data_IF_929743864684
#
_entry.id   IF_929743864684
#
_cell.length_a   1.000
_cell.length_b   1.000
_cell.length_c   1.000
_cell.angle_alpha   90.00
_cell.angle_beta   90.00
_cell.angle_gamma   90.00
#
_symmetry.space_group_name_H-M   'P 1'
#
loop_
_entity.id
_entity.type
_entity.pdbx_description
1 polymer ?
#
# COMPACT_ATOMS: atom_id res chain seq x y z
N UNK A 1 -41.29 -2.90 7.46
CA UNK A 1 -40.09 -2.11 7.03
C UNK A 1 -39.65 -1.76 8.90
N UNK A 2 -39.04 -2.19 9.14
CA UNK A 2 -37.75 -1.74 10.36
C UNK A 2 -37.62 -0.51 10.22
N UNK A 3 -37.87 -0.38 11.80
CA UNK A 3 -36.96 0.94 11.80
C UNK A 3 -36.01 1.25 11.85
N UNK A 4 -35.08 1.99 10.80
CA UNK A 4 -33.70 2.26 10.33
C UNK A 4 -33.10 2.83 11.86
N UNK A 5 -32.08 2.77 12.17
CA UNK A 5 -31.46 3.37 13.33
C UNK A 5 -31.06 4.83 12.66
N UNK A 6 -30.96 5.74 13.24
CA UNK A 6 -30.70 7.21 12.84
C UNK A 6 -28.77 7.03 13.58
N UNK A 7 -27.94 6.35 12.47
CA UNK A 7 -26.48 6.73 13.19
C UNK A 7 -25.46 7.72 12.94
N UNK A 8 -26.40 8.75 12.06
CA UNK A 8 -25.80 10.28 11.88
C UNK A 8 -26.35 11.26 11.43
N UNK A 9 -26.68 12.35 11.97
CA UNK A 9 -27.51 13.42 11.83
C UNK A 9 -26.34 14.57 11.11
N UNK A 10 -26.60 15.24 9.75
CA UNK A 10 -25.34 16.13 9.21
C UNK A 10 -26.23 17.58 9.60
N UNK A 11 -25.42 18.43 10.70
CA UNK A 11 -25.39 19.44 10.66
C UNK A 11 -24.68 20.83 9.60
N UNK A 12 -25.26 22.12 9.67
CA UNK A 12 -24.74 23.20 9.52
C UNK A 12 -23.14 23.00 9.29
N UNK A 13 -22.65 23.07 11.07
CA UNK A 13 -21.26 22.66 11.30
C UNK A 13 -20.13 21.48 10.67
N UNK A 14 -20.92 20.85 9.92
CA UNK A 14 -20.32 19.56 9.14
C UNK A 14 -19.92 20.12 7.64
N UNK A 15 -20.42 20.93 7.18
CA UNK A 15 -19.93 21.49 5.49
C UNK A 15 -18.48 21.62 5.48
N UNK A 16 -17.93 22.20 6.79
CA UNK A 16 -16.91 23.21 6.77
C UNK A 16 -15.98 22.08 7.38
N UNK A 17 -16.59 20.96 7.86
CA UNK A 17 -15.47 20.17 8.72
C UNK A 17 -14.91 18.92 8.04
N UNK A 18 -15.03 18.65 6.67
CA UNK A 18 -14.45 17.81 5.65
C UNK A 18 -15.08 16.65 5.98
N UNK A 19 -14.40 15.36 6.22
CA UNK A 19 -14.95 13.36 6.60
C UNK A 19 -14.51 14.01 8.08
N UNK A 20 -14.17 14.73 8.74
CA UNK A 20 -13.79 14.47 10.38
C UNK A 20 -15.15 14.39 10.97
N UNK A 21 -15.53 13.29 11.80
CA UNK A 21 -16.09 12.40 12.19
C UNK A 21 -17.69 11.86 11.42
N UNK A 22 -17.04 12.27 10.32
CA UNK A 22 -18.82 11.68 9.36
C UNK A 22 -18.95 9.91 9.04
N UNK A 23 -19.47 9.24 9.28
CA UNK A 23 -19.42 7.83 8.38
C UNK A 23 -19.56 7.51 7.55
N UNK A 24 -18.17 6.82 6.98
CA UNK A 24 -18.29 7.12 5.59
C UNK A 24 -18.48 5.27 4.99
N UNK A 25 -18.56 4.53 5.84
CA UNK A 25 -18.95 3.12 5.75
C UNK A 25 -18.37 2.31 6.30
N UNK A 26 -18.74 1.09 6.30
CA UNK A 26 -18.22 0.06 7.42
C UNK A 26 -16.71 -0.48 6.84
N UNK A 27 -16.00 -0.84 7.94
CA UNK A 27 -14.67 -1.85 7.69
C UNK A 27 -15.08 -3.16 8.61
N UNK A 28 -14.45 -4.10 7.31
CA UNK A 28 -14.55 -5.30 7.74
C UNK A 28 -13.32 -6.42 8.18
N UNK A 29 -12.44 -5.65 7.59
CA UNK A 29 -11.13 -5.94 7.84
C UNK A 29 -10.32 -5.78 8.77
N UNK A 30 -10.33 -4.29 9.14
CA UNK A 30 -9.67 -3.94 10.90
C UNK A 30 -10.17 -3.22 11.95
N UNK A 31 -10.22 -3.38 12.87
CA UNK A 31 -10.57 -2.72 14.13
C UNK A 31 -8.98 -1.74 14.90
N UNK A 32 -9.59 -0.68 15.46
CA UNK A 32 -8.83 -0.29 16.47
C UNK A 32 -9.55 0.10 17.48
N UNK A 33 -8.78 -1.05 18.61
CA UNK A 33 -9.08 -0.61 20.15
C UNK A 33 -8.19 0.26 20.70
N UNK A 34 -9.02 1.49 21.86
CA UNK A 34 -8.00 2.11 22.65
C UNK A 34 -7.39 2.02 23.35
N UNK A 35 -7.29 0.69 23.85
CA UNK A 35 -6.30 -0.30 24.62
C UNK A 35 -5.56 -1.29 24.19
N UNK A 36 -6.47 -2.12 23.00
CA UNK A 36 -5.91 -3.10 23.04
C UNK A 36 -5.08 -3.16 21.83
N UNK A 37 -5.22 -2.15 20.95
CA UNK A 37 -4.76 -1.76 19.52
C UNK A 37 -5.30 -1.94 18.29
N UNK A 38 -4.63 -2.71 17.11
CA UNK A 38 -5.22 -2.42 15.95
C UNK A 38 -5.16 -4.12 15.75
N UNK A 39 -6.03 -4.87 15.31
CA UNK A 39 -6.87 -5.75 15.36
C UNK A 39 -6.94 -5.83 12.75
N UNK A 40 -6.39 -6.90 12.70
CA UNK A 40 -7.03 -7.55 11.69
C UNK A 40 -7.66 -8.48 11.76
N UNK A 41 -9.23 -8.38 11.18
CA UNK A 41 -10.07 -9.94 10.95
C UNK A 41 -9.98 -10.52 12.53
N UNK A 42 -9.70 -9.42 13.63
CA UNK A 42 -10.07 -10.16 14.65
C UNK A 42 -8.58 -10.90 15.42
N UNK A 43 -7.36 -10.93 14.65
CA UNK A 43 -6.04 -11.00 15.56
C UNK A 43 -5.44 -10.00 15.71
N UNK A 44 -4.97 -9.68 16.81
CA UNK A 44 -4.22 -8.31 17.38
C UNK A 44 -2.63 -8.10 16.32
N UNK A 45 -3.05 -7.40 16.16
CA UNK A 45 -1.88 -6.45 14.67
C UNK A 45 -0.24 -7.28 14.96
N UNK A 46 -0.09 -7.60 16.11
CA UNK A 46 1.19 -8.20 17.29
C UNK A 46 1.45 -9.81 16.96
N UNK A 47 0.17 -10.35 17.43
CA UNK A 47 0.57 -11.87 16.43
C UNK A 47 0.97 -11.73 15.07
N UNK A 48 0.45 -10.96 14.52
CA UNK A 48 0.81 -10.81 12.79
C UNK A 48 1.82 -10.53 12.07
N UNK A 49 2.45 -9.55 13.25
CA UNK A 49 3.80 -9.16 13.10
C UNK A 49 5.36 -9.98 12.67
N UNK A 50 4.92 -11.18 13.12
CA UNK A 50 6.32 -12.16 12.67
C UNK A 50 5.97 -13.58 11.68
N UNK A 51 4.66 -12.84 10.67
CA UNK A 51 3.99 -13.62 9.89
C UNK A 51 4.78 -13.69 8.48
N UNK A 52 4.95 -13.98 7.53
CA UNK A 52 5.21 -13.65 6.38
C UNK A 52 3.87 -12.50 5.72
N UNK A 53 4.37 -11.54 5.00
CA UNK A 53 3.36 -10.96 4.83
C UNK A 53 2.75 -10.88 3.91
N UNK A 54 2.67 -11.87 2.86
CA UNK A 54 2.03 -12.80 2.13
C UNK A 54 0.60 -13.44 3.06
N UNK A 55 0.90 -13.87 3.96
CA UNK A 55 -0.14 -14.55 4.64
C UNK A 55 -1.02 -13.37 5.29
N UNK A 56 -0.49 -12.31 5.46
CA UNK A 56 -1.16 -11.14 6.37
C UNK A 56 -2.45 -10.71 5.00
N UNK A 57 -1.67 -10.44 3.79
CA UNK A 57 -2.18 -9.97 2.22
C UNK A 57 -3.52 -10.98 2.53
N UNK A 58 -3.33 -12.37 2.64
CA UNK A 58 -3.89 -13.40 2.52
C UNK A 58 -5.13 -13.45 3.40
N UNK A 59 -4.78 -13.26 4.70
CA UNK A 59 -5.77 -12.96 6.11
C UNK A 59 -7.05 -11.89 5.24
N UNK A 60 -6.23 -10.68 5.08
CA UNK A 60 -7.25 -9.73 4.90
C UNK A 60 -8.07 -10.07 3.56
N UNK A 61 -7.86 -10.53 2.36
CA UNK A 61 -8.23 -11.30 1.03
C UNK A 61 -9.54 -12.07 1.19
N UNK A 62 -8.80 -13.27 2.67
CA UNK A 62 -10.10 -14.08 2.59
C UNK A 62 -10.75 -14.98 3.81
N UNK A 63 -10.19 -13.16 4.94
CA UNK A 63 -10.96 -13.13 5.87
C UNK A 63 -10.28 -14.95 7.27
N UNK A 64 -9.58 -15.38 6.89
CA UNK A 64 -8.68 -16.48 7.49
C UNK A 64 -7.30 -16.66 7.23
N UNK A 65 -6.05 -16.94 8.36
CA UNK A 65 -4.91 -17.14 7.37
C UNK A 65 -5.03 -18.53 6.60
N UNK A 66 -4.19 -18.73 6.32
CA UNK A 66 -3.82 -19.64 5.19
C UNK A 66 -3.44 -20.44 5.89
N UNK A 67 -3.65 -22.03 5.39
CA UNK A 67 -3.18 -23.59 5.75
C UNK A 67 -1.91 -23.64 5.46
N UNK A 68 -0.87 -24.27 5.51
CA UNK A 68 1.18 -24.40 4.91
C UNK A 68 0.59 -24.30 3.51
N UNK A 69 0.00 -25.24 2.89
CA UNK A 69 -0.73 -25.59 1.77
C UNK A 69 -0.94 -24.40 0.96
N UNK A 70 -2.26 -23.63 1.42
CA UNK A 70 -2.57 -22.31 0.79
C UNK A 70 -1.65 -21.50 0.55
N UNK A 71 -0.78 -21.46 1.72
CA UNK A 71 0.35 -20.25 1.72
C UNK A 71 1.58 -20.67 0.47
N UNK A 72 2.15 -21.34 0.36
CA UNK A 72 2.74 -21.98 -0.53
C UNK A 72 2.16 -21.55 -1.49
N UNK A 73 0.95 -22.07 -2.15
CA UNK A 73 0.00 -22.09 -3.00
C UNK A 73 -0.14 -20.34 -3.53
N UNK A 74 -0.78 -19.06 -2.65
CA UNK A 74 -0.35 -18.21 -2.67
C UNK A 74 0.79 -17.53 -2.76
N UNK A 75 2.05 -17.63 -2.37
CA UNK A 75 3.36 -17.09 -2.40
C UNK A 75 3.89 -17.41 -3.98
N UNK A 76 3.71 -18.60 -4.38
CA UNK A 76 3.84 -19.21 -5.86
C UNK A 76 3.20 -18.19 -6.91
N UNK A 77 1.15 -17.79 -6.41
CA UNK A 77 0.96 -17.25 -7.34
C UNK A 77 1.06 -16.23 -7.51
N UNK A 78 1.24 -14.99 -6.42
CA UNK A 78 1.86 -13.68 -6.68
C UNK A 78 3.31 -13.96 -7.02
N UNK A 79 4.43 -14.75 -7.12
CA UNK A 79 5.75 -14.70 -7.62
C UNK A 79 5.40 -15.29 -9.35
N UNK A 80 4.44 -15.73 -9.37
CA UNK A 80 3.96 -15.94 -11.18
C UNK A 80 3.14 -14.49 -11.52
N UNK A 81 2.45 -13.87 -11.13
CA UNK A 81 1.95 -12.56 -11.30
C UNK A 81 2.80 -11.33 -11.51
N UNK A 82 4.03 -11.62 -10.89
CA UNK A 82 5.24 -10.32 -11.08
C UNK A 82 5.77 -10.89 -12.13
N UNK A 83 6.09 -11.89 -12.75
CA UNK A 83 6.92 -12.09 -13.49
C UNK A 83 6.54 -11.07 -15.22
N UNK A 84 4.80 -11.33 -14.97
CA UNK A 84 4.24 -10.78 -16.30
C UNK A 84 3.75 -9.22 -16.08
N UNK A 85 5.03 -8.31 -15.55
CA UNK A 85 4.90 -7.00 -15.67
C UNK A 85 4.65 -6.36 -17.26
N UNK A 86 3.88 -5.44 -17.25
CA UNK A 86 3.69 -4.59 -18.38
C UNK A 86 4.91 -3.48 -18.66
N UNK A 87 6.15 -4.18 -19.28
CA UNK A 87 7.17 -3.07 -18.75
C UNK A 87 7.02 -1.49 -19.47
N UNK A 88 6.45 -1.65 -21.21
CA UNK A 88 6.35 -0.39 -22.15
C UNK A 88 5.60 -0.19 -20.99
N UNK A 89 4.14 -0.30 -20.12
CA UNK A 89 3.76 0.82 -19.84
C UNK A 89 4.23 1.46 -18.66
N UNK A 90 5.71 1.15 -17.79
CA UNK A 90 6.25 1.71 -16.62
C UNK A 90 7.35 2.75 -17.50
N UNK A 91 7.32 3.03 -18.29
CA UNK A 91 8.31 3.71 -19.68
C UNK A 91 8.30 5.49 -19.59
N UNK A 92 6.51 5.73 -19.22
CA UNK A 92 6.45 6.73 -18.79
C UNK A 92 6.77 7.18 -17.32
N UNK A 93 7.61 6.57 -16.66
CA UNK A 93 7.99 6.91 -15.58
C UNK A 93 9.51 7.48 -15.89
N UNK A 94 9.96 6.82 -16.78
CA UNK A 94 11.32 7.04 -17.58
C UNK A 94 11.22 8.62 -18.19
N UNK A 95 10.43 8.89 -18.23
CA UNK A 95 9.92 10.53 -19.20
C UNK A 95 9.93 11.28 -17.79
N UNK A 96 9.99 11.31 -16.62
CA UNK A 96 9.91 11.93 -15.66
C UNK A 96 11.64 12.49 -15.13
N UNK A 97 11.38 13.72 -15.00
CA UNK A 97 12.69 14.17 -14.61
C UNK A 97 13.14 14.20 -13.25
N UNK A 98 13.75 13.39 -12.50
CA UNK A 98 14.82 12.76 -11.62
C UNK A 98 14.63 13.48 -10.50
N UNK A 99 14.37 13.77 -9.15
CA UNK A 99 13.85 14.24 -8.41
C UNK A 99 12.67 15.11 -8.31
N UNK A 100 11.89 15.38 -9.31
CA UNK A 100 10.55 15.86 -9.82
C UNK A 100 9.74 15.82 -8.66
N UNK A 101 8.69 16.64 -8.22
CA UNK A 101 7.72 16.05 -7.51
C UNK A 101 7.55 14.70 -6.33
N UNK A 102 6.25 14.59 -5.56
CA UNK A 102 6.88 14.27 -4.60
C UNK A 102 6.63 12.19 -5.38
N UNK A 103 7.46 11.18 -4.32
CA UNK A 103 7.54 9.96 -4.87
C UNK A 103 5.74 9.77 -5.25
N UNK A 104 4.92 10.26 -4.41
CA UNK A 104 3.43 9.59 -4.42
C UNK A 104 3.08 9.69 -5.80
N UNK A 105 3.70 11.00 -6.36
CA UNK A 105 2.97 11.39 -7.65
C UNK A 105 3.42 10.59 -9.02
N UNK A 106 4.46 10.02 -8.75
CA UNK A 106 5.46 8.88 -9.48
C UNK A 106 4.54 7.73 -9.44
N UNK A 107 3.94 7.35 -7.89
CA UNK A 107 3.37 5.86 -7.73
C UNK A 107 2.08 6.17 -8.78
N UNK A 108 1.44 7.35 -8.15
CA UNK A 108 0.45 7.49 -9.45
C UNK A 108 -0.18 7.26 -10.67
N UNK A 109 1.00 8.11 -11.19
CA UNK A 109 1.69 7.32 -12.70
C UNK A 109 1.96 6.37 -13.08
N UNK A 110 2.75 5.88 -12.59
CA UNK A 110 2.60 4.21 -12.54
C UNK A 110 1.71 3.36 -12.20
N UNK A 111 1.06 3.56 -11.40
CA UNK A 111 -0.72 3.40 -11.07
C UNK A 111 -1.85 2.99 -12.23
N UNK A 112 -1.41 4.61 -13.01
CA UNK A 112 -2.66 4.51 -14.29
C UNK A 112 -2.35 3.97 -14.97
N UNK A 113 -0.52 4.20 -15.29
CA UNK A 113 -0.20 3.77 -16.73
C UNK A 113 -0.37 2.15 -16.11
N UNK A 114 0.03 1.37 -15.44
CA UNK A 114 0.06 -0.23 -15.61
C UNK A 114 -1.56 -0.47 -15.59
N UNK A 115 -2.17 0.41 -15.09
CA UNK A 115 -4.46 -0.06 -15.31
C UNK A 115 -4.46 -0.05 -16.36
N UNK A 116 -3.82 0.87 -17.66
CA UNK A 116 -3.68 1.33 -19.18
C UNK A 116 -3.56 0.20 -19.93
N UNK A 117 -2.73 -0.86 -19.50
CA UNK A 117 -2.23 -1.69 -20.10
C UNK A 117 -2.64 -3.18 -19.64
N UNK A 118 -3.01 -3.15 -18.56
CA UNK A 118 -3.15 -4.78 -17.80
C UNK A 118 -4.25 -4.79 -17.33
N UNK A 119 -5.04 -3.70 -17.10
CA UNK A 119 -6.67 -4.16 -16.69
C UNK A 119 -7.24 -5.35 -17.16
N UNK A 120 -7.81 -6.40 -16.27
CA UNK A 120 -8.40 -7.16 -16.93
C UNK A 120 -9.74 -7.52 -16.81
N UNK A 121 -10.42 -6.48 -16.15
CA UNK A 121 -11.90 -5.93 -15.84
C UNK A 121 -12.28 -6.99 -14.84
N UNK A 122 -11.68 -7.81 -13.96
CA UNK A 122 -12.14 -8.68 -12.79
C UNK A 122 -10.58 -7.42 -11.97
N UNK A 123 -11.61 -6.90 -10.88
CA UNK A 123 -10.86 -6.46 -9.68
C UNK A 123 -10.58 -7.32 -8.83
N UNK A 124 -10.31 -8.13 -8.83
CA UNK A 124 -9.68 -9.52 -7.86
C UNK A 124 -8.50 -9.56 -8.45
N UNK A 125 -8.87 -10.04 -9.65
CA UNK A 125 -7.35 -10.80 -10.75
C UNK A 125 -6.70 -9.44 -10.87
N UNK A 126 -6.84 -8.24 -10.98
CA UNK A 126 -5.73 -6.55 -11.19
C UNK A 126 -5.28 -6.70 -9.83
N UNK A 127 -6.27 -6.51 -8.36
CA UNK A 127 -5.93 -6.16 -7.36
C UNK A 127 -4.55 -7.59 -6.77
N UNK A 128 -4.77 -9.16 -7.55
CA UNK A 128 -3.23 -9.73 -6.93
C UNK A 128 -2.13 -9.05 -7.81
N UNK A 129 -2.45 -9.04 -9.41
CA UNK A 129 -1.40 -8.43 -10.43
C UNK A 129 -0.92 -7.13 -9.86
N UNK A 130 -1.72 -6.26 -9.15
CA UNK A 130 -1.27 -5.20 -8.76
C UNK A 130 -0.32 -5.35 -7.36
N UNK A 131 -0.98 -6.29 -6.19
CA UNK A 131 0.09 -6.69 -5.58
C UNK A 131 0.90 -7.01 -5.69
N UNK A 132 1.02 -7.59 -6.67
CA UNK A 132 2.21 -8.85 -6.77
C UNK A 132 3.63 -8.07 -7.95
N UNK A 133 3.09 -6.83 -8.42
CA UNK A 133 3.85 -6.10 -8.97
C UNK A 133 4.13 -4.76 -8.44
N UNK A 134 3.97 -4.39 -7.48
CA UNK A 134 4.64 -3.50 -6.40
C UNK A 134 5.51 -3.47 -6.13
N UNK A 135 6.64 -4.38 -5.90
CA UNK A 135 7.95 -4.16 -5.44
C UNK A 135 8.84 -3.83 -6.41
N UNK A 136 8.53 -4.09 -7.70
CA UNK A 136 9.37 -3.82 -9.17
C UNK A 136 8.72 -2.72 -9.35
N UNK A 137 7.20 -2.26 -9.53
CA UNK A 137 6.89 -0.87 -9.64
C UNK A 137 7.97 0.41 -8.47
N UNK A 138 8.12 0.13 -7.23
CA UNK A 138 8.05 0.93 -6.23
C UNK A 138 10.26 1.13 -6.58
N UNK A 139 10.59 -0.16 -6.51
CA UNK A 139 11.81 -0.50 -6.81
C UNK A 139 12.42 0.81 -8.39
N UNK A 140 11.79 0.64 -9.17
CA UNK A 140 11.61 1.81 -10.37
C UNK A 140 11.82 3.09 -10.24
N UNK A 141 10.78 3.35 -9.60
CA UNK A 141 10.45 4.85 -8.80
C UNK A 141 11.55 5.24 -8.11
N UNK A 142 11.90 4.45 -7.10
CA UNK A 142 13.06 5.02 -6.00
C UNK A 142 14.19 5.08 -6.94
N UNK A 143 14.57 4.46 -7.41
CA UNK A 143 15.81 4.49 -8.52
C UNK A 143 16.10 5.61 -9.50
N UNK A 144 14.88 5.54 -10.66
CA UNK A 144 14.76 6.96 -10.96
C UNK A 144 14.88 7.96 -10.78
N UNK A 145 14.17 8.13 -9.41
CA UNK A 145 13.68 9.63 -8.98
C UNK A 145 15.48 9.67 -8.31
N UNK A 146 16.36 8.88 -7.98
CA UNK A 146 17.67 9.10 -7.48
C UNK A 146 18.69 9.07 -8.68
N UNK A 147 17.93 9.24 -10.01
CA UNK A 147 19.15 9.47 -10.99
C UNK A 147 20.11 8.37 -11.13
N UNK A 148 19.02 6.47 -10.87
CA UNK A 148 19.85 5.69 -10.67
C UNK A 148 19.39 4.04 -11.26
N UNK A 149 18.56 4.41 -12.85
CA UNK A 149 17.85 3.39 -13.30
C UNK A 149 18.58 2.22 -13.58
N UNK A 150 19.63 2.75 -13.80
CA UNK A 150 20.64 0.95 -14.22
C UNK A 150 20.96 0.31 -12.60
N UNK A 151 20.40 0.49 -11.54
CA UNK A 151 20.87 -0.15 -10.09
C UNK A 151 19.61 -0.95 -10.44
N UNK A 152 18.40 -1.12 -10.76
CA UNK A 152 17.81 -2.33 -10.86
C UNK A 152 17.97 -3.52 -10.79
N UNK A 153 18.00 -4.54 -9.94
CA UNK A 153 18.16 -5.41 -9.88
C UNK A 153 17.23 -6.35 -10.80
N UNK A 154 17.05 -7.57 -11.38
CA UNK A 154 16.25 -8.05 -11.43
C UNK A 154 15.50 -9.05 -10.28
N UNK A 155 14.54 -9.41 -10.57
CA UNK A 155 13.38 -10.20 -9.52
C UNK A 155 13.96 -11.53 -9.10
N UNK A 156 13.82 -12.24 -8.32
CA UNK A 156 14.31 -13.43 -7.81
C UNK A 156 13.07 -13.61 -7.50
N UNK A 157 12.61 -15.40 -7.99
CA UNK A 157 11.10 -15.59 -8.08
C UNK A 157 10.75 -16.36 -6.42
N UNK A 158 12.00 -16.56 -5.87
CA UNK A 158 12.39 -17.41 -4.28
C UNK A 158 12.05 -16.17 -3.31
N UNK A 159 11.81 -15.57 -3.64
CA UNK A 159 11.88 -14.17 -2.22
C UNK A 159 10.54 -13.62 -2.26
N UNK A 160 9.91 -13.33 -0.80
CA UNK A 160 9.06 -12.48 -1.27
C UNK A 160 8.58 -11.23 -1.46
N UNK A 161 7.52 -10.52 -1.32
CA UNK A 161 7.64 -9.29 -1.80
C UNK A 161 8.52 -8.13 -1.27
N UNK A 162 8.63 -7.87 -0.01
CA UNK A 162 9.20 -7.14 0.99
C UNK A 162 11.08 -7.45 0.59
N UNK A 163 11.18 -8.73 0.47
CA UNK A 163 13.02 -9.20 0.12
C UNK A 163 13.00 -8.81 -1.36
N UNK A 164 12.16 -8.89 -2.11
CA UNK A 164 12.34 -8.83 -3.51
C UNK A 164 12.47 -6.86 -3.91
N UNK A 165 11.72 -6.24 -3.17
CA UNK A 165 11.67 -4.87 -3.58
C UNK A 165 12.96 -4.60 -2.89
N UNK A 166 13.97 -5.07 -1.58
CA UNK A 166 15.18 -4.82 -1.33
C UNK A 166 16.44 -5.49 -2.13
N UNK A 167 16.04 -6.47 -3.18
CA UNK A 167 16.64 -6.81 -3.82
C UNK A 167 17.09 -5.87 -5.11
N UNK A 168 16.17 -5.79 -5.25
CA UNK A 168 15.77 -4.71 -6.32
C UNK A 168 16.56 -3.36 -6.76
N UNK A 169 16.37 -2.98 -5.30
CA UNK A 169 17.39 -1.74 -5.08
C UNK A 169 18.96 -1.74 -4.65
N UNK A 170 19.33 -3.14 -5.06
CA UNK A 170 20.54 -3.38 -4.58
C UNK A 170 21.24 -3.76 -3.52
N UNK A 171 20.37 -3.73 -1.99
CA UNK A 171 20.72 -3.70 -1.28
C UNK A 171 21.09 -5.43 -0.53
N UNK A 172 22.27 -5.13 -0.19
CA UNK A 172 22.62 -6.75 0.19
C UNK A 172 23.70 -6.80 1.65
N UNK A 173 23.89 -8.15 1.59
CA UNK A 173 24.41 -8.83 3.44
C UNK A 173 24.05 -8.67 4.58
N UNK A 174 23.92 -7.99 5.38
CA UNK A 174 23.62 -7.87 6.55
C UNK A 174 22.18 -6.58 6.25
N UNK A 175 22.77 -5.47 5.88
CA UNK A 175 22.13 -4.35 5.55
C UNK A 175 20.45 -4.97 4.88
N UNK A 176 20.55 -5.86 4.11
CA UNK A 176 19.18 -6.29 3.25
C UNK A 176 18.44 -7.25 4.36
N UNK A 177 19.14 -8.10 5.37
CA UNK A 177 18.69 -8.97 6.21
C UNK A 177 17.62 -7.52 6.89
N UNK A 178 18.45 -6.32 7.53
CA UNK A 178 18.10 -5.51 8.29
C UNK A 178 16.89 -4.87 7.74
N UNK A 179 16.86 -3.96 6.56
CA UNK A 179 16.13 -3.48 5.77
C UNK A 179 14.66 -4.50 5.75
N UNK A 180 15.30 -5.76 5.06
CA UNK A 180 13.79 -6.30 5.05
C UNK A 180 13.22 -6.75 6.02
N UNK A 181 13.45 -7.34 7.09
CA UNK A 181 12.82 -7.56 8.51
C UNK A 181 12.19 -6.07 8.88
N UNK A 182 12.69 -4.75 8.98
CA UNK A 182 12.28 -3.61 9.30
C UNK A 182 11.00 -3.05 8.11
N UNK A 183 10.88 -3.39 7.41
CA UNK A 183 9.80 -2.99 5.96
C UNK A 183 8.76 -4.39 6.12
N UNK A 184 9.15 -5.27 6.29
CA UNK A 184 8.14 -6.40 7.15
C UNK A 184 7.29 -6.02 8.12
N UNK A 185 7.77 -5.58 9.05
CA UNK A 185 7.07 -4.96 10.57
C UNK A 185 6.64 -4.12 9.54
N UNK A 186 7.17 -2.95 9.23
CA UNK A 186 6.40 -1.91 8.79
C UNK A 186 5.42 -2.15 7.93
N UNK A 187 5.15 -2.99 6.58
CA UNK A 187 4.29 -3.14 6.19
C UNK A 187 3.32 -3.86 6.58
N UNK A 188 3.66 -5.26 7.35
CA UNK A 188 2.54 -5.51 8.62
C UNK A 188 1.91 -4.43 9.25
N UNK A 189 2.27 -3.59 10.24
CA UNK A 189 1.88 -2.95 10.74
C UNK A 189 0.30 -1.75 10.06
N UNK A 190 0.72 -1.77 8.47
CA UNK A 190 0.02 -0.59 7.83
C UNK A 190 -0.74 -0.89 7.09
N UNK A 191 -0.83 -2.09 7.05
CA UNK A 191 -1.71 -3.17 5.82
C UNK A 191 -3.20 -2.97 5.56
N UNK A 192 -3.77 -2.22 6.79
CA UNK A 192 -5.14 -1.98 7.07
C UNK A 192 -5.44 -1.17 8.10
N UNK A 193 -6.51 0.03 8.15
CA UNK A 193 -6.15 1.06 8.63
C UNK A 193 -7.71 1.40 9.23
N UNK A 194 -8.45 0.38 8.54
CA UNK A 194 -10.21 0.99 8.45
C UNK A 194 -10.64 1.96 7.54
N UNK A 195 -12.02 1.85 7.76
CA UNK A 195 -12.26 2.61 6.25
C UNK A 195 -12.62 3.93 6.90
N UNK A 196 -12.14 4.49 7.63
CA UNK A 196 -12.13 6.29 8.03
C UNK A 196 -11.51 7.22 7.57
N UNK A 197 -10.27 6.84 7.22
CA UNK A 197 -9.47 7.83 6.57
C UNK A 197 -9.39 7.64 4.80
N UNK A 198 -9.23 8.96 4.83
CA UNK A 198 -9.25 10.35 3.62
C UNK A 198 -8.82 9.01 2.61
N UNK A 199 -7.59 8.49 2.46
CA UNK A 199 -7.10 7.43 1.37
C UNK A 199 -8.25 6.62 1.00
N UNK A 200 -8.29 5.72 1.73
CA UNK A 200 -9.69 4.88 1.76
C UNK A 200 -10.69 5.18 1.69
N UNK A 201 -11.25 6.37 1.63
CA UNK A 201 -12.65 6.99 1.42
C UNK A 201 -12.42 7.15 -0.05
N UNK A 202 -11.11 8.35 -0.66
CA UNK A 202 -11.40 8.72 -1.52
C UNK A 202 -10.69 7.11 -2.68
N UNK A 203 -10.06 5.97 -2.85
CA UNK A 203 -10.47 4.60 -3.40
C UNK A 203 -11.86 4.16 -3.33
N UNK A 204 -12.36 4.36 -2.27
CA UNK A 204 -13.71 3.98 -2.26
C UNK A 204 -14.75 4.44 -3.24
N UNK A 205 -14.75 5.66 -3.09
CA UNK A 205 -15.24 6.96 -3.82
C UNK A 205 -15.24 6.37 -5.28
N UNK A 206 -13.97 6.36 -5.69
CA UNK A 206 -13.65 5.88 -7.23
C UNK A 206 -13.61 4.65 -7.52
N UNK A 207 -14.36 3.51 -6.84
CA UNK A 207 -14.42 2.27 -6.92
C UNK A 207 -15.82 2.06 -6.91
N UNK A 208 -16.55 3.07 -6.26
CA UNK A 208 -18.37 3.30 -6.63
C UNK A 208 -18.78 3.37 -7.72
N UNK A 209 -17.91 3.75 -8.42
CA UNK A 209 -18.17 4.41 -9.83
C UNK A 209 -18.07 3.30 -11.04
N UNK A 210 -17.41 2.05 -10.38
CA UNK A 210 -17.20 0.95 -11.48
C UNK A 210 -15.62 1.24 -12.14
N UNK A 211 -15.20 2.27 -11.53
CA UNK A 211 -13.51 2.34 -12.33
C UNK A 211 -12.45 1.05 -12.00
N UNK A 212 -11.61 1.27 -12.69
CA UNK A 212 -10.84 0.21 -12.20
C UNK A 212 -10.06 0.31 -10.65
N UNK A 213 -9.39 -0.98 -10.24
CA UNK A 213 -8.59 -1.17 -8.70
C UNK A 213 -7.32 0.02 -9.12
N UNK A 214 -6.70 -0.01 -10.33
CA UNK A 214 -5.72 0.94 -10.42
C UNK A 214 -6.18 1.95 -10.40
N UNK A 215 -7.39 2.71 -11.11
CA UNK A 215 -7.66 4.15 -11.12
C UNK A 215 -8.26 4.33 -9.32
N UNK A 216 -8.54 3.79 -8.62
CA UNK A 216 -9.29 3.77 -7.28
C UNK A 216 -7.99 3.61 -6.03
N UNK A 217 -6.86 2.54 -6.29
CA UNK A 217 -5.59 3.01 -6.00
C UNK A 217 -5.03 4.59 -6.54
N UNK A 218 -4.66 4.73 -7.14
CA UNK A 218 -4.02 5.94 -7.62
C UNK A 218 -5.03 7.04 -6.93
N UNK A 219 -6.21 7.37 -7.08
CA UNK A 219 -6.79 8.22 -6.26
C UNK A 219 -6.31 8.12 -4.77
N UNK A 220 -6.64 7.00 -4.40
CA UNK A 220 -6.40 6.63 -2.44
C UNK A 220 -4.92 7.52 -2.38
N UNK A 221 -3.73 7.20 -3.90
CA UNK A 221 -2.18 7.46 -3.38
C UNK A 221 -2.31 8.99 -3.26
N UNK A 222 -3.21 9.59 -4.34
CA UNK A 222 -3.09 10.79 -4.39
C UNK A 222 -3.94 11.69 -2.72
N UNK A 223 -4.80 11.10 -2.47
CA UNK A 223 -5.10 11.86 -1.10
C UNK A 223 -4.01 11.23 0.30
N UNK A 224 -3.39 10.15 -0.31
CA UNK A 224 -2.03 10.25 1.05
C UNK A 224 -1.09 10.70 0.63
N UNK A 225 -0.94 11.27 -0.17
CA UNK A 225 -0.13 12.66 -1.03
C UNK A 225 -0.04 13.61 0.03
N UNK A 226 -1.17 14.58 0.62
CA UNK A 226 -1.97 15.74 1.43
C UNK A 226 -0.50 15.72 2.57
N UNK A 227 -0.51 17.09 2.88
CA UNK A 227 0.42 17.29 3.88
C UNK A 227 -0.10 17.28 5.38
N UNK A 228 -1.64 17.07 5.14
CA UNK A 228 -2.63 16.87 6.32
C UNK A 228 -2.61 15.23 6.24
N UNK A 229 -2.34 14.20 5.74
CA UNK A 229 -2.58 12.52 5.69
C UNK A 229 -1.26 11.85 6.06
N UNK A 230 -0.85 11.39 4.69
CA UNK A 230 0.63 10.67 4.51
C UNK A 230 1.51 11.39 4.87
N UNK A 231 1.40 12.49 4.36
CA UNK A 231 2.89 13.58 4.20
C UNK A 231 3.16 13.52 5.64
N UNK A 232 2.36 13.25 6.21
CA UNK A 232 2.73 14.27 7.97
C UNK A 232 3.59 13.17 8.76
N UNK A 233 4.01 11.42 7.81
CA UNK A 233 5.37 11.00 7.98
C UNK A 233 6.52 11.54 7.99
N UNK A 234 6.63 11.87 6.57
CA UNK A 234 7.27 12.63 6.38
C UNK A 234 8.24 13.86 6.86
N UNK A 235 7.36 14.37 7.07
CA UNK A 235 7.32 15.93 8.34
C UNK A 235 8.09 15.14 9.64
N UNK A 236 7.52 14.62 10.39
CA UNK A 236 7.43 13.70 11.54
C UNK A 236 9.24 13.11 11.55
N UNK A 237 10.02 12.65 10.16
CA UNK A 237 10.64 11.93 10.31
C UNK A 237 12.05 13.20 10.54
N UNK A 238 11.83 14.27 9.69
CA UNK A 238 12.47 15.02 9.35
C UNK A 238 12.46 15.71 10.32
N UNK A 239 11.28 16.18 11.37
CA UNK A 239 11.29 16.82 12.34
C UNK A 239 12.37 16.00 13.68
N UNK A 240 12.46 14.75 13.40
CA UNK A 240 13.64 14.17 14.29
C UNK A 240 14.77 13.70 14.13
N UNK A 241 15.18 14.21 12.67
CA UNK A 241 16.67 14.24 11.95
C UNK A 241 17.19 15.53 12.59
N UNK A 242 16.35 16.25 12.63
CA UNK A 242 16.69 18.05 12.84
C UNK A 242 16.86 17.81 14.24
N UNK A 243 16.13 17.56 15.53
CA UNK A 243 16.49 17.05 16.55
C UNK A 243 17.75 16.27 17.02
N UNK A 244 17.57 15.64 16.47
CA UNK A 244 18.87 14.53 16.27
C UNK A 244 20.15 14.92 16.14
N UNK A 245 20.65 16.10 15.20
CA UNK A 245 21.58 16.70 14.26
C UNK A 245 22.13 17.86 15.34
N UNK A 246 21.18 18.06 16.85
CA UNK A 246 21.39 19.42 17.31
C UNK A 246 21.72 19.19 18.66
N UNK A 247 21.48 17.50 18.74
CA UNK A 247 21.96 17.06 20.62
C UNK A 247 23.57 15.79 19.38
N UNK A 248 24.08 16.12 18.93
CA UNK A 248 25.22 15.34 18.39
C UNK A 248 26.65 16.99 18.05
#
# INVERSE_FOLDING_TARGET
MGDEETIFTITEANLDSGLRGVPVGTCKTSFVDPIEGVHYVGYPVGDLANLEEEDVIYLLMHKRLPSPEESEAFHAELAHRAEEIPTGALRVLESLTPGSGHPMDWLAIGLMSLGAADTTGDARADAMNLIARMPELMARIFLLRGGKPEGLRPRKPELGLVENFVHMLGVEGDEAERMGRMLRFFFILHMDHGGGNLSTFSGKAVASGRASIYASIASAMNALSGPLHGRANQACLEFVQRLSLIHI
#
